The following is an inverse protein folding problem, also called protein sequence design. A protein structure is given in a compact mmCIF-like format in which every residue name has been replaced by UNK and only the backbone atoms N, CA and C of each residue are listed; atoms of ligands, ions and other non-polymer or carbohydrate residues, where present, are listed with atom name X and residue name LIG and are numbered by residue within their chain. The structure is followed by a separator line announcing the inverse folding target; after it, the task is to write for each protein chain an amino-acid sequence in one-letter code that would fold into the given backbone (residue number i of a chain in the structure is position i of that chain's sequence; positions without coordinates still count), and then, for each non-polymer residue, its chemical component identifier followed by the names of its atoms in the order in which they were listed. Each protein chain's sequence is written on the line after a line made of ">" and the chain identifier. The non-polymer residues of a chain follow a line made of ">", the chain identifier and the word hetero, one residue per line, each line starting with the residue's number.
data_IF_850862264839
#
_entry.id   IF_850862264839
#
_cell.length_a   1.000
_cell.length_b   1.000
_cell.length_c   1.000
_cell.angle_alpha   90.00
_cell.angle_beta   90.00
_cell.angle_gamma   90.00
#
_symmetry.space_group_name_H-M   'P 1'
#
loop_
_entity.id
_entity.type
_entity.pdbx_description
1 polymer ?
#
# COMPACT_ATOMS: atom_id res chain seq x y z
N UNK A 1 -5.03 1.49 23.11
CA UNK A 1 -6.14 1.64 23.20
C UNK A 1 -6.30 0.80 22.35
N UNK A 2 -7.60 -0.28 23.29
CA UNK A 2 -8.39 -1.42 22.92
C UNK A 2 -9.48 -0.61 23.06
N UNK A 3 -10.20 0.14 21.79
CA UNK A 3 -11.94 0.18 21.63
C UNK A 3 -12.56 -0.77 21.75
N UNK A 4 -13.82 -1.00 22.47
CA UNK A 4 -14.73 -2.06 21.97
C UNK A 4 -15.49 -2.24 20.44
N UNK A 5 -15.99 -3.16 20.54
CA UNK A 5 -16.19 -3.57 19.20
C UNK A 5 -16.96 -2.54 18.00
N UNK A 6 -18.14 -2.62 18.98
CA UNK A 6 -19.14 -1.52 18.27
C UNK A 6 -18.58 0.02 17.83
N UNK A 7 -17.43 0.49 18.77
CA UNK A 7 -16.84 1.52 18.18
C UNK A 7 -15.76 1.41 17.27
N UNK A 8 -15.15 -0.10 17.27
CA UNK A 8 -13.94 0.13 15.78
C UNK A 8 -15.11 -0.68 14.77
N UNK A 9 -16.17 -1.26 14.83
CA UNK A 9 -17.16 -1.62 13.12
C UNK A 9 -17.21 0.33 12.68
N UNK A 10 -17.50 0.77 13.78
CA UNK A 10 -18.46 2.11 13.37
C UNK A 10 -17.09 3.26 12.63
N UNK A 11 -15.61 3.27 12.96
CA UNK A 11 -14.69 3.72 13.08
C UNK A 11 -14.65 3.07 11.70
N UNK A 12 -13.99 2.05 11.66
CA UNK A 12 -13.32 1.30 10.96
C UNK A 12 -13.82 1.11 9.45
N UNK A 13 -15.64 1.03 9.24
CA UNK A 13 -16.61 1.37 8.08
C UNK A 13 -16.40 2.95 7.63
N UNK A 14 -16.48 4.05 8.62
CA UNK A 14 -16.26 5.34 8.57
C UNK A 14 -15.08 5.22 7.32
N UNK A 15 -13.67 4.86 8.01
CA UNK A 15 -12.35 5.19 7.37
C UNK A 15 -12.38 4.57 5.87
N UNK A 16 -13.33 3.31 5.89
CA UNK A 16 -13.36 2.60 4.34
C UNK A 16 -14.00 3.15 3.41
N UNK A 17 -14.87 3.58 3.79
CA UNK A 17 -16.22 4.43 3.29
C UNK A 17 -15.36 5.61 2.32
N UNK A 18 -14.76 6.79 3.52
CA UNK A 18 -14.40 8.33 3.00
C UNK A 18 -12.97 7.83 2.56
N UNK A 19 -12.30 6.59 2.57
CA UNK A 19 -10.89 7.10 1.85
C UNK A 19 -10.59 6.48 0.20
N UNK A 20 -12.53 6.29 0.23
CA UNK A 20 -12.70 6.17 -1.41
C UNK A 20 -12.87 7.19 -2.68
N UNK A 21 -12.23 8.11 -2.64
CA UNK A 21 -12.39 9.48 -3.50
C UNK A 21 -11.05 9.27 -4.05
N UNK A 22 -11.31 10.18 -5.33
CA UNK A 22 -10.18 10.57 -6.10
C UNK A 22 -8.95 10.39 -5.83
N UNK A 23 -8.82 11.51 -4.95
CA UNK A 23 -7.39 12.13 -4.56
C UNK A 23 -6.81 10.77 -3.99
N UNK A 24 -6.78 10.05 -3.30
CA UNK A 24 -6.51 8.91 -3.07
C UNK A 24 -6.17 7.51 -3.86
N UNK A 25 -7.19 7.41 -4.80
CA UNK A 25 -6.62 6.58 -6.11
C UNK A 25 -5.72 7.53 -6.33
N UNK A 26 -5.60 8.71 -6.96
CA UNK A 26 -4.34 9.93 -7.40
C UNK A 26 -2.91 8.80 -7.07
N UNK A 27 -3.31 9.20 -5.71
CA UNK A 27 -1.85 9.39 -5.17
C UNK A 27 -1.62 7.61 -4.80
N UNK A 28 -2.42 6.84 -4.73
CA UNK A 28 -2.10 5.35 -4.29
C UNK A 28 -1.70 4.37 -5.60
N UNK A 29 -2.56 5.24 -6.78
CA UNK A 29 -1.85 3.74 -7.78
C UNK A 29 -0.79 4.90 -8.71
N UNK A 30 -0.81 6.26 -8.53
CA UNK A 30 0.33 7.39 -8.77
C UNK A 30 1.63 6.29 -8.18
N UNK A 31 1.70 6.25 -7.15
CA UNK A 31 3.31 5.31 -7.11
C UNK A 31 3.38 4.34 -7.98
N UNK A 32 2.52 3.29 -7.78
CA UNK A 32 3.09 2.59 -9.05
C UNK A 32 2.76 3.09 -10.55
N UNK A 33 1.84 3.78 -10.94
CA UNK A 33 1.75 4.31 -12.33
C UNK A 33 3.43 5.18 -12.62
N UNK A 34 3.89 6.19 -11.59
CA UNK A 34 4.91 7.01 -11.86
C UNK A 34 6.52 6.25 -12.21
N UNK A 35 6.06 5.22 -11.39
CA UNK A 35 7.51 4.40 -10.91
C UNK A 35 7.79 3.37 -11.90
N UNK A 36 6.56 2.83 -12.62
CA UNK A 36 6.58 2.35 -14.12
C UNK A 36 7.08 3.53 -15.67
N UNK A 37 6.40 4.66 -14.88
CA UNK A 37 7.02 5.64 -16.23
C UNK A 37 8.67 5.89 -16.15
N UNK A 38 8.80 6.09 -14.98
CA UNK A 38 10.65 6.59 -14.88
C UNK A 38 11.03 5.41 -14.99
N UNK A 39 10.59 4.14 -15.00
CA UNK A 39 11.70 2.83 -15.81
C UNK A 39 11.58 2.67 -16.94
N UNK A 40 10.24 3.10 -17.91
CA UNK A 40 10.41 3.56 -19.38
C UNK A 40 10.91 4.47 -19.78
N UNK A 41 10.78 5.48 -19.03
CA UNK A 41 11.83 7.00 -19.41
C UNK A 41 13.68 6.61 -19.39
N UNK A 42 13.49 5.58 -18.20
CA UNK A 42 15.12 5.11 -18.05
C UNK A 42 15.63 3.57 -18.84
N UNK A 43 14.89 3.72 -20.24
CA UNK A 43 14.81 1.85 -20.58
C UNK A 43 16.21 1.41 -20.91
N UNK A 44 16.82 2.65 -21.61
CA UNK A 44 18.14 2.72 -22.17
C UNK A 44 19.68 2.35 -21.29
N UNK A 45 18.97 2.62 -19.76
CA UNK A 45 19.92 2.61 -18.53
C UNK A 45 19.66 1.00 -17.75
N UNK A 46 19.15 0.12 -19.10
CA UNK A 46 18.59 -1.64 -17.91
C UNK A 46 19.81 -2.42 -17.65
N UNK A 47 21.09 -1.82 -18.02
CA UNK A 47 22.31 -2.58 -17.55
C UNK A 47 22.55 -2.18 -16.24
N UNK A 48 22.16 -0.96 -15.77
CA UNK A 48 22.57 -0.65 -14.84
C UNK A 48 22.19 -0.65 -13.02
N UNK A 49 22.85 -0.53 -12.41
CA UNK A 49 22.49 -1.05 -10.40
C UNK A 49 20.60 -0.35 -10.49
N UNK A 50 21.06 1.23 -10.25
CA UNK A 50 19.65 2.32 -10.47
C UNK A 50 18.33 1.45 -10.72
N UNK A 51 18.75 1.56 -12.31
CA UNK A 51 17.12 0.96 -13.34
C UNK A 51 16.37 -0.56 -12.21
N UNK A 52 17.45 -1.36 -12.12
CA UNK A 52 16.65 -2.11 -11.41
C UNK A 52 16.67 -2.57 -9.84
N UNK A 53 16.71 -1.07 -9.28
CA UNK A 53 16.43 -0.41 -7.86
C UNK A 53 15.31 -0.06 -8.08
N UNK A 54 15.20 0.65 -8.90
CA UNK A 54 13.77 1.38 -9.47
C UNK A 54 12.56 0.34 -9.40
N UNK A 55 12.96 -0.99 -10.47
CA UNK A 55 12.11 -2.11 -11.01
C UNK A 55 11.78 -3.11 -9.64
N UNK A 56 13.09 -2.83 -8.61
CA UNK A 56 12.63 -3.61 -7.67
C UNK A 56 11.61 -2.82 -6.58
N UNK A 57 11.53 -2.31 -6.37
CA UNK A 57 10.78 -0.59 -5.88
C UNK A 57 9.20 -0.88 -6.50
N UNK A 58 9.13 -0.48 -7.96
CA UNK A 58 8.34 -0.97 -8.73
C UNK A 58 7.46 -2.19 -8.69
N UNK A 59 7.78 -2.92 -8.34
CA UNK A 59 7.89 -4.90 -7.98
C UNK A 59 6.67 -4.48 -6.86
N UNK A 60 8.00 -4.10 -5.91
CA UNK A 60 7.46 -4.67 -4.65
C UNK A 60 6.11 -3.59 -4.11
N UNK A 61 5.61 -2.37 -4.81
CA UNK A 61 4.96 -1.07 -4.48
C UNK A 61 3.75 -1.86 -5.46
N UNK A 62 3.45 -2.71 -6.80
CA UNK A 62 2.35 -3.10 -7.18
C UNK A 62 1.98 -3.97 -6.70
N UNK A 63 3.09 -5.35 -6.21
CA UNK A 63 2.52 -6.65 -5.62
C UNK A 63 2.08 -6.16 -3.98
N UNK A 64 2.62 -5.95 -3.50
CA UNK A 64 3.11 -5.70 -2.23
C UNK A 64 2.02 -4.70 -1.20
N UNK A 65 1.71 -3.81 -2.35
CA UNK A 65 0.58 -2.67 -1.65
C UNK A 65 -0.70 -2.81 -2.81
N UNK A 66 -0.17 -2.38 -4.23
CA UNK A 66 -1.97 -2.36 -5.03
C UNK A 66 -2.49 -4.16 -4.97
N UNK A 67 -1.86 -4.93 -5.20
CA UNK A 67 -2.67 -6.17 -5.55
C UNK A 67 -2.63 -6.70 -4.13
N UNK A 68 -1.62 -6.58 -3.00
CA UNK A 68 -2.38 -6.80 -1.95
C UNK A 68 -3.20 -5.99 -1.03
N UNK A 69 -3.55 -5.19 -1.23
CA UNK A 69 -4.33 -4.05 -1.49
C UNK A 69 -5.99 -4.84 -1.64
N UNK A 70 -5.86 -5.31 -3.13
CA UNK A 70 -7.03 -5.39 -3.55
C UNK A 70 -7.69 -7.03 -2.96
N UNK A 71 -6.72 -7.76 -2.43
CA UNK A 71 -6.88 -9.45 -1.97
C UNK A 71 -7.49 -9.55 -1.10
N UNK A 72 -6.82 -8.68 0.06
CA UNK A 72 -6.57 -8.65 1.71
C UNK A 72 -7.46 -8.03 2.25
N UNK A 73 -6.81 -6.30 1.75
CA UNK A 73 -7.93 -5.44 2.94
C UNK A 73 -9.09 -5.32 2.38
N UNK A 74 -9.59 -5.28 0.94
CA UNK A 74 -10.71 -5.09 0.32
C UNK A 74 -11.62 -5.91 0.72
N UNK A 75 -11.70 -7.18 0.65
CA UNK A 75 -12.31 -8.32 1.42
C UNK A 75 -12.40 -8.18 2.91
N UNK A 76 -11.87 -7.73 3.65
CA UNK A 76 -11.57 -7.29 4.90
C UNK A 76 -12.49 -6.80 5.64
N UNK A 77 -12.41 -5.12 4.24
CA UNK A 77 -13.41 -4.00 4.53
C UNK A 77 -14.70 -4.18 4.62
N UNK A 78 -14.92 -4.75 2.89
CA UNK A 78 -16.11 -5.48 2.38
C UNK A 78 -16.74 -6.16 4.18
N UNK A 79 -16.10 -7.09 4.43
CA UNK A 79 -16.78 -7.70 5.65
C UNK A 79 -16.83 -7.02 6.59
N UNK A 80 -16.23 -6.15 6.93
CA UNK A 80 -16.52 -4.85 8.86
C UNK A 80 -17.59 -4.12 7.89
N UNK A 81 -17.69 -3.67 6.77
CA UNK A 81 -18.82 -3.02 6.55
C UNK A 81 -19.94 -3.23 6.55
N UNK A 82 -20.23 -4.90 6.37
CA UNK A 82 -21.34 -6.12 6.36
C UNK A 82 -21.80 -6.05 7.99
N UNK A 83 -21.01 -5.53 8.77
CA UNK A 83 -21.20 -5.54 10.55
C UNK A 83 -22.46 -5.13 10.89
N UNK A 84 -23.62 -5.76 11.55
CA UNK A 84 -24.33 -5.30 12.32
C UNK A 84 -23.97 -4.46 13.99
N UNK A 85 -23.55 -3.38 13.94
CA UNK A 85 -23.06 -2.82 15.15
C UNK A 85 -23.39 -2.77 16.89
N UNK A 86 -24.60 -3.48 16.43
CA UNK A 86 -25.46 -3.90 17.60
C UNK A 86 -25.34 -5.20 18.08
N UNK A 87 -25.15 -5.39 17.30
CA UNK A 87 -24.90 -7.36 17.56
C UNK A 87 -23.46 -8.18 15.74
N UNK A 88 -22.48 -7.81 16.74
CA UNK A 88 -20.94 -8.18 16.14
C UNK A 88 -20.96 -9.99 15.93
N UNK A 89 -20.29 -10.10 15.07
CA UNK A 89 -20.14 -11.31 14.58
C UNK A 89 -19.33 -11.53 15.54
N UNK A 90 -19.13 -13.02 15.95
CA UNK A 90 -18.27 -14.19 16.69
C UNK A 90 -16.83 -13.55 16.57
N UNK A 91 -16.50 -13.68 15.57
CA UNK A 91 -14.79 -13.29 15.14
C UNK A 91 -14.29 -11.65 14.81
N UNK A 92 -15.21 -10.88 15.14
CA UNK A 92 -14.64 -9.50 14.69
C UNK A 92 -13.34 -9.29 15.32
N UNK A 93 -13.10 -9.93 16.53
CA UNK A 93 -10.99 -9.54 17.34
C UNK A 93 -10.86 -9.65 16.41
N UNK A 94 -11.02 -11.15 15.90
CA UNK A 94 -9.98 -11.69 14.71
C UNK A 94 -9.79 -11.38 13.57
N UNK A 95 -10.93 -10.80 12.86
CA UNK A 95 -10.81 -9.49 11.71
C UNK A 95 -10.04 -8.35 11.70
N UNK A 96 -10.58 -7.82 13.12
CA UNK A 96 -9.26 -6.19 13.67
C UNK A 96 -8.04 -7.09 13.69
N UNK A 97 -7.54 -7.99 13.90
CA UNK A 97 -6.52 -8.09 13.90
C UNK A 97 -5.43 -8.94 12.96
N UNK A 98 -6.27 -9.20 12.06
CA UNK A 98 -6.37 -9.46 10.43
C UNK A 98 -5.81 -8.47 9.88
N UNK A 99 -6.64 -7.22 9.89
CA UNK A 99 -6.68 -5.79 9.11
C UNK A 99 -5.46 -5.37 9.66
N UNK A 100 -5.03 -5.51 11.21
CA UNK A 100 -3.85 -4.67 11.56
C UNK A 100 -3.20 -5.06 11.09
N UNK A 101 -2.56 -6.59 10.84
CA UNK A 101 -1.82 -7.49 10.11
C UNK A 101 -1.12 -6.61 8.89
N UNK A 102 -2.40 -7.30 8.22
CA UNK A 102 -2.21 -6.66 6.76
C UNK A 102 -2.00 -5.29 6.41
N UNK A 103 -2.70 -4.41 7.39
CA UNK A 103 -1.93 -3.01 7.18
C UNK A 103 -0.25 -2.82 7.81
N UNK A 104 -0.12 -3.79 8.83
CA UNK A 104 1.64 -3.85 9.13
C UNK A 104 2.19 -3.94 7.85
N UNK A 105 1.83 -5.01 7.16
CA UNK A 105 2.66 -5.34 5.93
C UNK A 105 2.50 -3.84 4.60
N UNK A 106 1.63 -3.78 4.58
CA UNK A 106 1.44 -2.60 3.30
C UNK A 106 2.93 -1.19 3.69
N UNK A 107 2.02 -1.04 5.40
CA UNK A 107 3.42 -0.20 5.82
C UNK A 107 4.91 -0.72 5.51
N UNK A 108 5.30 -1.58 5.47
CA UNK A 108 6.64 -2.28 5.89
C UNK A 108 7.01 -2.13 3.75
N UNK A 109 6.07 -2.72 3.27
CA UNK A 109 6.19 -3.11 1.81
C UNK A 109 6.54 -1.22 1.11
N UNK A 110 5.35 -0.66 1.63
CA UNK A 110 5.24 0.57 0.71
C UNK A 110 6.78 1.14 1.50
N UNK A 111 7.49 1.69 2.70
CA UNK A 111 8.29 1.58 3.45
C UNK A 111 9.83 1.48 2.80
N UNK A 112 10.07 -0.18 2.29
CA UNK A 112 10.66 -0.78 1.11
C UNK A 112 11.03 -0.06 -0.20
N UNK A 113 9.90 -0.44 -0.70
CA UNK A 113 9.35 0.40 -2.25
C UNK A 113 10.20 2.27 -1.96
N UNK A 114 9.87 2.79 -1.01
CA UNK A 114 10.25 4.16 -1.15
C UNK A 114 11.93 4.28 -0.66
N UNK A 115 12.56 3.43 0.01
CA UNK A 115 13.58 3.69 0.30
C UNK A 115 14.37 2.97 -1.01
N UNK A 116 13.74 2.04 -1.39
CA UNK A 116 14.92 1.45 -2.98
C UNK A 116 14.38 2.55 -3.73
N UNK A 117 13.55 3.00 -3.98
CA UNK A 117 13.12 4.62 -5.11
C UNK A 117 13.48 5.68 -4.82
N UNK A 118 14.19 5.53 -3.60
CA UNK A 118 14.68 7.13 -3.14
C UNK A 118 16.92 6.33 -3.45
N UNK A 119 16.92 5.04 -3.27
CA UNK A 119 18.85 4.90 -3.21
C UNK A 119 18.62 5.37 -4.76
N UNK A 120 17.85 4.47 -5.74
CA UNK A 120 17.27 4.48 -7.22
C UNK A 120 17.80 6.05 -7.60
N UNK A 121 17.51 6.91 -7.07
CA UNK A 121 17.60 8.36 -7.17
C UNK A 121 18.95 8.70 -6.66
N UNK A 122 19.17 8.60 -5.68
CA UNK A 122 20.61 9.42 -5.00
C UNK A 122 21.54 8.19 -5.64
N UNK A 123 21.93 7.15 -6.14
CA UNK A 123 22.96 6.77 -7.04
C UNK A 123 22.63 7.43 -8.40
N UNK A 124 21.69 7.12 -9.05
CA UNK A 124 21.96 7.61 -10.61
C UNK A 124 21.76 9.34 -10.52
N UNK A 125 21.83 10.14 -9.71
CA UNK A 125 22.20 11.51 -9.83
C UNK A 125 23.57 11.34 -9.37
N UNK A 126 24.12 10.43 -8.28
CA UNK A 126 25.71 10.75 -8.23
C UNK A 126 26.60 10.45 -9.42
N UNK A 127 26.22 9.32 -10.34
CA UNK A 127 26.37 9.04 -11.38
C UNK A 127 26.51 10.50 -12.69
N UNK A 128 25.65 11.48 -12.63
CA UNK A 128 25.68 11.62 -13.33
C UNK A 128 26.37 13.39 -13.12
N UNK A 129 26.63 13.78 -11.96
CA UNK A 129 27.40 14.65 -11.32
C UNK A 129 29.09 14.69 -11.68
N UNK A 130 29.59 13.03 -11.85
CA UNK A 130 31.26 12.47 -12.37
C UNK A 130 31.47 12.46 -14.08
#
# INVERSE_FOLDING_TARGET
>A
LKVDGATYDTVQSLLNQNVRHFMFFLFFFGGGFFSVLALEANWKHWQSAPFWLLALAAAIYIFGVIVFTAQVNLPLNYYTESWDPQNLPADWDHVRTQWNNANAIRVGTSAAAFVLAMTALVVRASRNAV
#
